data_IF_862644863418
#
_entry.id   IF_862644863418
#
_cell.length_a   1.000
_cell.length_b   1.000
_cell.length_c   1.000
_cell.angle_alpha   90.00
_cell.angle_beta   90.00
_cell.angle_gamma   90.00
#
_symmetry.space_group_name_H-M   'P 1'
#
loop_
_entity.id
_entity.type
_entity.pdbx_description
1 polymer ?
#
# COMPACT_ATOMS: atom_id res chain seq x y z
N UNK A 1 4.52 -29.97 -8.72
CA UNK A 1 4.03 -28.87 -9.28
C UNK A 1 4.42 -27.38 -9.05
N UNK A 2 4.45 -25.96 -9.21
CA UNK A 2 4.20 -24.90 -8.79
C UNK A 2 2.68 -24.67 -8.06
N UNK A 3 2.99 -24.63 -6.41
CA UNK A 3 1.90 -23.67 -6.02
C UNK A 3 1.26 -22.66 -6.59
N UNK A 4 0.60 -22.13 -7.51
CA UNK A 4 0.04 -21.01 -7.56
C UNK A 4 -0.36 -20.26 -7.03
N UNK A 5 -0.40 -19.16 -6.70
CA UNK A 5 -1.33 -18.63 -5.70
C UNK A 5 -2.54 -17.38 -6.41
N UNK A 6 -3.28 -17.24 -5.87
CA UNK A 6 -4.84 -16.38 -6.43
C UNK A 6 -4.44 -15.24 -5.61
N UNK A 7 -5.02 -13.97 -6.12
CA UNK A 7 -4.78 -13.04 -5.41
C UNK A 7 -6.19 -12.15 -5.75
N UNK A 8 -6.37 -11.20 -5.01
CA UNK A 8 -7.63 -10.19 -5.25
C UNK A 8 -7.56 -9.27 -4.41
N UNK A 9 -8.48 -7.95 -4.59
CA UNK A 9 -8.30 -7.15 -4.05
C UNK A 9 -8.72 -6.83 -2.89
N UNK A 10 -8.05 -6.34 -2.04
CA UNK A 10 -8.28 -7.04 -0.02
C UNK A 10 -9.52 -6.16 0.09
N UNK A 11 -10.17 -4.99 -0.50
CA UNK A 11 -11.03 -4.30 -0.39
C UNK A 11 -11.08 -3.57 1.13
N UNK A 12 -10.06 -3.57 1.98
CA UNK A 12 -9.82 -2.88 2.71
C UNK A 12 -8.22 -2.30 2.45
N UNK A 13 -8.26 -0.70 3.24
CA UNK A 13 -7.22 -0.02 3.16
C UNK A 13 -6.30 0.05 4.71
N UNK A 14 -7.19 -1.04 5.61
CA UNK A 14 -6.51 -1.12 7.28
C UNK A 14 -6.12 -2.61 7.22
N UNK A 15 -5.43 -3.38 8.09
CA UNK A 15 -4.94 -4.73 8.39
C UNK A 15 -4.75 -4.32 10.27
N UNK A 16 -5.86 -4.38 10.35
CA UNK A 16 -5.80 -4.78 12.10
C UNK A 16 -4.87 -5.30 12.64
N UNK A 17 -4.25 -5.43 13.88
CA UNK A 17 -3.61 -6.39 14.51
C UNK A 17 -3.39 -6.13 15.87
N UNK A 18 -3.25 -7.27 16.74
CA UNK A 18 -2.93 -6.76 18.27
C UNK A 18 -1.22 -5.98 18.84
N UNK A 19 -0.43 -6.46 18.02
CA UNK A 19 0.59 -5.69 18.09
C UNK A 19 0.98 -4.64 17.16
N UNK A 20 0.41 -4.58 16.34
CA UNK A 20 0.96 -3.51 15.13
C UNK A 20 -0.33 -3.55 13.77
N UNK A 21 -1.01 -2.73 13.92
CA UNK A 21 -2.10 -2.09 12.83
C UNK A 21 -1.49 -1.27 11.78
N UNK A 22 -1.47 -1.86 10.26
CA UNK A 22 -1.14 -1.34 9.47
C UNK A 22 -2.64 -0.55 8.58
N UNK A 23 -2.02 0.47 8.26
CA UNK A 23 -3.02 1.86 7.22
C UNK A 23 -2.12 2.24 6.22
N UNK A 24 -3.07 1.68 4.57
CA UNK A 24 -2.82 2.65 3.87
C UNK A 24 -3.19 3.85 3.98
N UNK A 25 -2.60 4.93 3.99
CA UNK A 25 -3.08 6.33 4.51
C UNK A 25 -3.60 7.07 2.60
N UNK A 26 -2.56 6.48 1.74
CA UNK A 26 -2.87 6.93 0.62
C UNK A 26 -2.59 5.69 -0.41
N UNK A 27 -2.92 4.61 -1.30
CA UNK A 27 -3.12 4.23 -2.28
C UNK A 27 -2.35 4.68 -3.46
N UNK A 28 -0.92 4.06 -3.89
CA UNK A 28 0.28 4.21 -5.08
C UNK A 28 -0.84 3.81 -6.38
N UNK A 29 -0.56 4.48 -7.58
CA UNK A 29 -1.30 4.21 -8.38
C UNK A 29 0.21 4.52 -9.45
N UNK A 30 -0.38 4.15 -10.91
CA UNK A 30 0.35 4.52 -11.59
C UNK A 30 -0.61 4.43 -13.34
N UNK A 31 -1.03 5.73 -13.80
CA UNK A 31 -1.91 6.14 -14.98
C UNK A 31 -1.15 6.02 -16.47
N UNK A 32 -1.40 5.98 -17.41
CA UNK A 32 -0.75 6.06 -18.51
C UNK A 32 -1.66 7.58 -18.90
N UNK A 33 -0.96 8.35 -19.05
CA UNK A 33 -1.59 9.97 -20.03
C UNK A 33 -1.61 10.12 -20.81
N UNK A 34 -1.67 11.24 -21.89
CA UNK A 34 -1.61 11.21 -23.24
C UNK A 34 -0.11 11.36 -23.65
N UNK A 35 -0.11 11.18 -25.06
CA UNK A 35 1.48 11.17 -25.53
C UNK A 35 2.31 10.35 -24.84
N UNK A 36 2.34 9.45 -24.05
CA UNK A 36 2.97 8.78 -23.61
C UNK A 36 3.58 9.37 -21.96
N UNK A 37 3.37 9.86 -21.58
CA UNK A 37 3.09 10.58 -20.05
C UNK A 37 2.73 9.73 -19.09
N UNK A 38 3.26 9.20 -18.30
CA UNK A 38 2.59 8.64 -16.88
C UNK A 38 2.63 9.44 -15.58
N UNK A 39 1.21 9.40 -14.83
CA UNK A 39 0.93 10.10 -14.01
C UNK A 39 1.48 8.71 -12.78
N UNK A 40 2.08 9.09 -11.88
CA UNK A 40 2.24 8.07 -10.76
C UNK A 40 2.37 8.59 -9.32
N UNK A 41 2.40 8.01 -8.50
CA UNK A 41 2.60 8.28 -6.86
C UNK A 41 2.76 6.98 -6.25
N UNK A 42 3.27 7.13 -5.31
CA UNK A 42 4.22 6.06 -4.39
C UNK A 42 2.64 5.98 -3.06
N UNK A 43 2.49 4.40 -2.59
CA UNK A 43 1.66 4.33 -1.30
C UNK A 43 2.42 4.91 0.08
N UNK A 44 1.64 5.34 0.32
CA UNK A 44 2.23 6.10 2.04
C UNK A 44 0.86 5.43 3.15
N UNK A 45 1.98 4.38 3.94
CA UNK A 45 1.45 3.37 5.06
C UNK A 45 1.98 3.66 6.19
N UNK A 46 0.93 4.01 7.12
CA UNK A 46 0.95 3.64 8.79
C UNK A 46 1.10 2.33 9.31
N UNK A 47 2.06 1.87 10.24
CA UNK A 47 2.13 1.42 11.13
C UNK A 47 2.18 2.00 12.48
N UNK A 48 1.23 1.00 13.32
CA UNK A 48 0.68 1.96 14.35
C UNK A 48 0.68 1.02 15.38
N UNK A 49 0.51 0.93 17.06
CA UNK A 49 -0.06 0.09 17.77
C UNK A 49 1.45 -0.51 18.70
N UNK A 50 2.43 -0.49 18.22
CA UNK A 50 3.52 -0.83 19.31
C UNK A 50 4.36 0.78 19.39
N UNK A 51 5.37 0.38 20.51
CA UNK A 51 6.24 1.18 20.83
C UNK A 51 6.66 2.33 20.03
N UNK A 52 7.08 2.53 18.62
CA UNK A 52 7.00 3.36 17.76
C UNK A 52 5.90 3.73 16.52
N UNK A 53 5.55 4.83 16.30
CA UNK A 53 4.67 4.64 14.75
C UNK A 53 5.38 5.46 13.74
N UNK A 54 5.33 4.71 12.75
CA UNK A 54 6.16 4.54 11.84
C UNK A 54 5.05 4.77 10.43
N UNK A 55 6.12 6.20 9.67
CA UNK A 55 5.31 6.19 8.37
C UNK A 55 6.30 5.93 7.15
N UNK A 56 5.90 4.46 6.20
CA UNK A 56 6.20 4.33 5.06
C UNK A 56 5.80 5.14 3.94
N UNK A 57 6.51 5.63 3.22
CA UNK A 57 6.15 6.47 1.93
C UNK A 57 7.52 5.67 1.01
N UNK A 58 6.64 5.32 0.01
CA UNK A 58 7.46 4.57 -1.28
C UNK A 58 7.25 5.31 -2.97
N UNK A 59 7.23 6.67 -2.75
CA UNK A 59 7.42 7.90 -3.84
C UNK A 59 8.50 8.08 -4.61
N UNK A 60 9.40 8.01 -3.91
CA UNK A 60 11.17 8.43 -4.13
C UNK A 60 11.41 8.34 -5.73
#
# INVERSE_FOLDING_TARGET
>A
MPRGFRTAPLGSLAVPGPLYSVRVLRAGFSERGAAGSVRADGSVTLVSGGPLTVLVDTGG
#
